data_IF_742870066647
#
_entry.id   IF_742870066647
#
_cell.length_a   1.000
_cell.length_b   1.000
_cell.length_c   1.000
_cell.angle_alpha   90.00
_cell.angle_beta   90.00
_cell.angle_gamma   90.00
#
_symmetry.space_group_name_H-M   'P 1'
#
loop_
_entity.id
_entity.type
_entity.pdbx_description
1 polymer ?
#
# COMPACT_ATOMS: atom_id res chain seq x y z
N UNK A 1 -28.83 76.04 -10.79
CA UNK A 1 -29.65 75.11 -9.67
C UNK A 1 -29.08 73.33 -10.32
N UNK A 2 -29.03 73.30 -9.01
CA UNK A 2 -27.73 71.96 -8.90
C UNK A 2 -28.62 70.75 -8.93
N UNK A 3 -28.40 69.30 -9.63
CA UNK A 3 -28.83 68.39 -8.89
C UNK A 3 -27.93 67.52 -9.36
N UNK A 4 -27.47 66.98 -8.38
CA UNK A 4 -25.93 65.48 -8.72
C UNK A 4 -26.95 64.51 -8.15
N UNK A 5 -27.27 63.30 -8.88
CA UNK A 5 -27.61 62.38 -8.31
C UNK A 5 -26.70 61.41 -8.61
N UNK A 6 -25.65 60.74 -7.54
CA UNK A 6 -24.59 59.59 -7.69
C UNK A 6 -24.90 58.70 -7.83
N UNK A 7 -24.68 58.04 -8.41
CA UNK A 7 -24.97 56.37 -8.48
C UNK A 7 -23.77 55.53 -7.74
N UNK A 8 -24.74 54.39 -6.54
CA UNK A 8 -23.99 53.71 -6.08
C UNK A 8 -24.19 52.44 -6.70
N UNK A 9 -22.75 52.41 -6.86
CA UNK A 9 -22.68 50.34 -7.76
C UNK A 9 -22.65 49.80 -6.31
N UNK A 10 -23.58 49.22 -6.38
CA UNK A 10 -23.79 47.75 -5.43
C UNK A 10 -23.26 46.79 -5.80
N UNK A 11 -21.80 46.69 -5.45
CA UNK A 11 -20.95 44.99 -5.55
C UNK A 11 -21.93 44.23 -4.93
N UNK A 12 -22.22 43.08 -5.59
CA UNK A 12 -23.19 41.85 -4.94
C UNK A 12 -21.90 41.22 -5.05
N UNK A 13 -21.22 40.82 -4.04
CA UNK A 13 -20.66 39.77 -3.34
C UNK A 13 -21.01 38.51 -3.65
N UNK A 14 -20.85 37.44 -4.88
CA UNK A 14 -21.22 36.29 -4.78
C UNK A 14 -20.48 35.50 -3.70
N UNK A 15 -20.60 34.82 -2.18
CA UNK A 15 -20.00 34.30 -1.50
C UNK A 15 -20.15 32.70 -2.19
N UNK A 16 -19.48 32.40 -3.01
CA UNK A 16 -19.43 30.52 -3.36
C UNK A 16 -19.54 30.30 -1.94
N UNK A 17 -20.47 29.23 -1.37
CA UNK A 17 -20.70 28.56 -0.14
C UNK A 17 -19.71 27.16 -0.52
N UNK A 18 -19.05 27.33 -0.69
CA UNK A 18 -18.28 25.38 -0.58
C UNK A 18 -18.83 24.77 0.10
N UNK A 19 -19.19 23.80 -0.37
CA UNK A 19 -19.70 22.72 0.82
C UNK A 19 -18.90 22.02 1.87
N UNK A 20 -18.63 22.59 2.79
CA UNK A 20 -17.92 22.24 4.12
C UNK A 20 -18.10 20.91 3.59
N UNK A 21 -16.88 19.99 4.04
CA UNK A 21 -15.96 18.85 4.09
C UNK A 21 -16.32 18.71 5.82
N UNK A 22 -17.52 17.81 5.77
CA UNK A 22 -17.75 17.28 7.14
C UNK A 22 -16.98 16.58 7.74
N UNK A 23 -16.12 17.40 7.81
CA UNK A 23 -14.56 15.91 9.03
C UNK A 23 -15.16 14.76 9.56
N UNK A 24 -15.50 13.66 9.63
CA UNK A 24 -15.41 12.85 10.19
C UNK A 24 -15.06 12.28 11.84
N UNK A 25 -16.00 12.21 12.34
CA UNK A 25 -14.96 12.28 14.19
C UNK A 25 -13.87 11.51 14.06
N UNK A 26 -12.56 11.82 14.50
CA UNK A 26 -11.31 11.38 14.57
C UNK A 26 -11.55 10.25 15.46
N UNK A 27 -11.20 9.12 14.92
CA UNK A 27 -11.46 7.84 15.32
C UNK A 27 -9.77 7.15 15.95
N UNK A 28 -9.00 7.98 15.52
CA UNK A 28 -7.32 7.84 15.54
C UNK A 28 -7.30 8.21 17.53
N UNK A 29 -6.32 7.57 18.28
CA UNK A 29 -5.80 7.89 19.40
C UNK A 29 -4.90 9.32 19.15
N UNK A 30 -4.99 10.04 20.12
CA UNK A 30 -4.29 11.20 19.64
C UNK A 30 -3.19 11.06 19.27
N UNK A 31 -2.74 11.23 18.15
CA UNK A 31 -1.41 11.79 17.46
C UNK A 31 -0.74 9.91 16.30
N UNK A 32 -2.58 9.47 16.40
CA UNK A 32 -2.36 8.19 15.65
C UNK A 32 -1.87 8.81 14.00
N UNK A 33 -1.38 7.53 12.82
CA UNK A 33 -0.87 8.16 11.69
C UNK A 33 -1.61 7.91 10.96
N UNK A 34 -2.36 9.13 10.32
CA UNK A 34 -3.27 9.08 9.20
C UNK A 34 -2.75 8.49 7.60
N UNK A 35 -3.73 7.50 8.12
CA UNK A 35 -3.16 6.53 6.47
C UNK A 35 -4.35 6.66 5.26
N UNK A 36 -3.68 6.35 3.93
CA UNK A 36 -4.82 6.30 2.71
C UNK A 36 -3.81 4.67 2.68
N UNK A 37 -5.13 3.58 2.68
CA UNK A 37 -4.67 2.38 1.91
C UNK A 37 -5.37 2.41 0.53
N UNK A 38 -3.88 1.94 -0.31
CA UNK A 38 -4.47 1.40 -1.98
C UNK A 38 -4.50 0.32 -2.09
N UNK A 39 -5.18 -0.79 -2.33
CA UNK A 39 -5.36 -2.35 -2.37
C UNK A 39 -6.27 -2.96 -3.43
N UNK A 40 -5.76 -3.50 -4.03
CA UNK A 40 -6.70 -5.25 -4.71
C UNK A 40 -7.33 -6.03 -4.22
N UNK A 41 -8.44 -5.90 -3.11
CA UNK A 41 -8.93 -6.46 -2.21
C UNK A 41 -8.84 -8.32 -2.10
N UNK A 42 -7.83 -8.77 -2.14
CA UNK A 42 -7.27 -10.62 -2.03
C UNK A 42 -7.25 -10.55 -0.87
N UNK A 43 -6.47 -11.76 -0.22
CA UNK A 43 -6.77 -12.60 0.95
C UNK A 43 -6.26 -11.62 1.86
N UNK A 44 -4.67 -11.63 1.57
CA UNK A 44 -3.53 -10.81 2.09
C UNK A 44 -3.92 -9.15 2.79
N UNK A 45 -4.75 -8.77 1.61
CA UNK A 45 -5.33 -7.78 1.59
C UNK A 45 -6.28 -7.51 2.87
N UNK A 46 -7.52 -8.14 2.89
CA UNK A 46 -8.40 -8.30 3.76
C UNK A 46 -6.91 -8.60 5.45
N UNK A 47 -6.60 -9.28 5.20
CA UNK A 47 -5.69 -9.08 6.93
C UNK A 47 -4.99 -8.09 6.69
N UNK A 48 -4.24 -6.91 5.54
CA UNK A 48 -3.78 -6.11 5.59
C UNK A 48 -4.95 -5.04 5.98
N UNK A 49 -6.07 -4.96 5.77
CA UNK A 49 -7.34 -4.08 6.32
C UNK A 49 -7.31 -3.90 7.32
N UNK A 50 -7.70 -5.40 8.10
CA UNK A 50 -8.53 -5.87 9.44
C UNK A 50 -7.25 -5.11 10.30
N UNK A 51 -5.82 -5.50 10.23
CA UNK A 51 -4.73 -5.37 10.48
C UNK A 51 -4.80 -3.60 10.89
N UNK A 52 -5.05 -2.76 9.96
CA UNK A 52 -5.13 -1.35 9.52
C UNK A 52 -6.26 -1.08 10.64
N UNK A 53 -7.34 -1.29 10.86
CA UNK A 53 -8.95 -1.22 11.38
C UNK A 53 -8.64 -1.74 13.09
N UNK A 54 -7.97 -2.67 13.03
CA UNK A 54 -7.92 -2.80 14.24
C UNK A 54 -6.28 -1.88 15.50
N UNK A 55 -5.62 -1.13 14.69
CA UNK A 55 -4.71 -0.65 15.02
C UNK A 55 -4.88 0.46 15.45
N UNK A 56 -4.80 1.01 16.19
CA UNK A 56 -5.39 2.64 17.19
C UNK A 56 -4.05 3.31 17.06
N UNK A 57 -2.47 3.27 16.92
CA UNK A 57 -1.64 3.87 15.70
C UNK A 57 -1.80 4.74 14.37
N UNK A 58 -2.83 4.04 13.85
CA UNK A 58 -3.71 4.40 12.21
C UNK A 58 -5.09 4.89 12.74
N UNK A 59 -5.28 6.01 11.68
CA UNK A 59 -6.02 6.76 11.46
C UNK A 59 -6.26 6.73 10.17
N UNK A 60 -7.57 5.67 9.84
CA UNK A 60 -7.86 5.34 8.28
C UNK A 60 -8.45 6.34 7.60
N UNK A 61 -8.14 7.28 6.89
CA UNK A 61 -8.40 7.98 5.98
C UNK A 61 -9.52 7.82 5.07
N UNK A 62 -9.07 6.76 3.95
CA UNK A 62 -9.35 6.53 3.07
C UNK A 62 -8.84 5.00 2.46
N UNK A 63 -10.21 4.20 2.01
CA UNK A 63 -9.55 2.75 1.08
C UNK A 63 -9.98 3.37 0.01
N UNK A 64 -8.82 3.17 -1.24
CA UNK A 64 -8.85 3.03 -2.55
C UNK A 64 -8.80 1.96 -3.20
N UNK A 65 -9.15 1.29 -3.84
CA UNK A 65 -9.65 0.42 -4.74
C UNK A 65 -8.72 0.04 -6.13
N UNK A 66 -7.55 -0.53 -5.82
CA UNK A 66 -7.10 -0.81 -7.72
C UNK A 66 -7.07 -2.58 -8.29
N UNK A 67 -7.42 -2.30 -9.76
CA UNK A 67 -7.46 -4.20 -9.67
C UNK A 67 -5.81 -4.84 -10.09
N UNK A 68 -5.81 -5.98 -9.25
CA UNK A 68 -4.57 -6.83 -9.49
C UNK A 68 -4.98 -7.94 -9.33
N UNK A 69 -4.91 -8.75 -7.72
CA UNK A 69 -5.56 -9.40 -7.35
C UNK A 69 -6.66 -10.49 -7.88
N UNK A 70 -7.87 -9.54 -8.34
CA UNK A 70 -9.33 -9.90 -8.42
C UNK A 70 -9.73 -8.06 -9.39
N UNK A 71 -10.43 -8.44 -9.88
CA UNK A 71 -11.09 -7.26 -10.62
C UNK A 71 -11.52 -5.87 -9.76
N UNK A 72 -11.21 -4.64 -10.58
CA UNK A 72 -11.65 -3.38 -9.62
C UNK A 72 -13.34 -3.61 -9.05
N UNK A 73 -13.94 -4.21 -9.93
CA UNK A 73 -15.29 -4.41 -9.24
C UNK A 73 -15.69 -5.22 -8.12
N UNK A 74 -14.91 -6.07 -8.38
CA UNK A 74 -14.65 -7.44 -7.30
C UNK A 74 -14.30 -7.07 -6.31
N UNK A 75 -13.31 -6.02 -6.73
CA UNK A 75 -12.18 -5.34 -5.13
C UNK A 75 -12.72 -4.24 -4.39
N UNK A 76 -13.49 -3.66 -5.12
CA UNK A 76 -14.71 -2.91 -4.45
C UNK A 76 -15.63 -3.33 -3.54
N UNK A 77 -16.41 -4.04 -4.00
CA UNK A 77 -17.33 -5.01 -3.18
C UNK A 77 -16.82 -5.72 -1.99
N UNK A 78 -15.16 -6.45 -2.08
CA UNK A 78 -14.65 -7.16 -1.34
C UNK A 78 -14.57 -6.04 0.02
N UNK A 79 -13.57 -4.59 -0.09
CA UNK A 79 -13.15 -4.02 0.81
C UNK A 79 -14.51 -3.31 1.40
N UNK A 80 -15.81 -3.01 0.50
CA UNK A 80 -17.05 -2.43 1.32
C UNK A 80 -17.80 -3.39 2.24
N UNK A 81 -17.52 -5.00 1.85
CA UNK A 81 -18.18 -6.22 2.70
C UNK A 81 -16.91 -5.87 4.25
N UNK A 82 -15.80 -5.63 3.99
CA UNK A 82 -14.78 -5.83 4.90
C UNK A 82 -14.96 -4.27 5.57
N UNK A 83 -15.27 -3.45 5.24
CA UNK A 83 -15.24 -1.96 6.11
C UNK A 83 -16.90 -2.64 6.76
N UNK A 84 -17.83 -2.84 6.38
CA UNK A 84 -19.38 -2.85 6.81
C UNK A 84 -19.45 -4.19 7.99
N UNK A 85 -18.27 -4.76 7.93
CA UNK A 85 -17.92 -6.40 8.77
C UNK A 85 -17.23 -5.89 10.04
N UNK A 86 -16.40 -5.12 9.75
CA UNK A 86 -15.35 -3.59 11.05
C UNK A 86 -16.72 -2.79 11.63
N UNK A 87 -17.81 -2.40 11.19
CA UNK A 87 -18.38 -1.37 11.21
C UNK A 87 -17.86 -0.48 11.04
N UNK A 88 -17.27 0.18 10.34
CA UNK A 88 -16.45 1.12 9.76
C UNK A 88 -16.61 1.46 8.69
N UNK A 89 -18.48 2.17 8.27
CA UNK A 89 -18.69 2.72 7.03
C UNK A 89 -18.62 4.26 7.06
N UNK A 90 -18.36 4.72 7.98
CA UNK A 90 -17.30 6.02 8.62
C UNK A 90 -16.26 6.66 7.26
N UNK A 91 -15.79 5.25 6.92
CA UNK A 91 -14.58 5.39 6.41
C UNK A 91 -14.36 5.63 4.65
N UNK A 92 -14.34 6.52 4.01
CA UNK A 92 -14.69 6.54 2.63
C UNK A 92 -13.89 5.36 1.64
N UNK A 93 -14.74 4.47 0.98
CA UNK A 93 -14.26 3.56 -0.02
C UNK A 93 -14.18 4.27 -1.41
N UNK A 94 -13.17 4.03 -2.13
CA UNK A 94 -13.31 4.37 -3.40
C UNK A 94 -12.73 3.68 -4.35
N UNK A 95 -13.71 3.54 -5.57
CA UNK A 95 -13.16 2.55 -6.89
C UNK A 95 -12.05 3.44 -7.27
N UNK A 96 -10.96 3.09 -7.79
CA UNK A 96 -10.18 3.89 -8.49
C UNK A 96 -9.83 3.14 -10.17
N UNK A 97 -8.48 2.72 -10.33
CA UNK A 97 -8.45 2.41 -11.90
C UNK A 97 -8.90 1.05 -12.42
N UNK A 98 -9.30 0.79 -13.54
CA UNK A 98 -10.15 -0.33 -14.08
C UNK A 98 -9.12 -1.25 -14.60
N UNK A 99 -7.71 -1.14 -15.08
CA UNK A 99 -6.52 -1.48 -15.82
C UNK A 99 -5.53 -0.81 -15.53
N UNK A 100 -4.26 -1.47 -15.36
CA UNK A 100 -3.05 -1.00 -15.27
C UNK A 100 -2.84 -0.22 -16.51
N UNK A 101 -2.30 0.52 -16.69
CA UNK A 101 -1.53 1.82 -17.09
C UNK A 101 -0.99 1.54 -18.62
N UNK A 102 -0.82 0.68 -18.93
CA UNK A 102 -0.26 -0.03 -20.67
C UNK A 102 -0.21 -1.52 -20.61
N UNK A 103 -0.64 -2.27 -20.01
CA UNK A 103 -0.65 -3.75 -20.20
C UNK A 103 -2.38 -4.21 -19.31
N UNK A 104 -2.51 -5.48 -20.00
CA UNK A 104 -3.40 -6.12 -19.44
C UNK A 104 -3.62 -6.84 -17.87
N UNK A 105 -4.63 -6.31 -17.31
CA UNK A 105 -4.61 -6.63 -15.75
C UNK A 105 -3.99 -8.64 -15.78
N UNK A 106 -3.77 -8.86 -15.21
CA UNK A 106 -3.96 -10.21 -14.77
C UNK A 106 -4.07 -10.49 -13.47
N UNK A 107 -5.03 -11.13 -13.15
CA UNK A 107 -5.58 -11.47 -11.89
C UNK A 107 -4.76 -12.66 -11.03
N UNK A 108 -5.00 -12.66 -9.80
CA UNK A 108 -4.66 -13.95 -8.72
C UNK A 108 -5.35 -14.80 -8.79
N UNK A 109 -6.64 -14.78 -8.87
CA UNK A 109 -7.74 -16.10 -8.45
C UNK A 109 -7.20 -17.37 -7.70
N UNK A 110 -6.08 -17.91 -8.53
CA UNK A 110 -5.17 -18.90 -7.84
C UNK A 110 -4.99 -19.21 -6.44
N UNK A 111 -4.36 -17.53 -6.20
CA UNK A 111 -3.94 -17.66 -4.82
C UNK A 111 -4.59 -16.87 -3.68
N UNK A 112 -5.76 -16.27 -3.66
CA UNK A 112 -7.23 -15.67 -3.59
C UNK A 112 -8.32 -16.29 -3.65
N UNK A 113 -8.43 -17.30 -4.22
CA UNK A 113 -10.04 -17.47 -4.40
C UNK A 113 -11.07 -16.70 -5.97
N UNK A 114 -11.89 -17.62 -6.11
CA UNK A 114 -12.45 -16.75 -7.33
C UNK A 114 -12.90 -15.40 -6.89
N UNK A 115 -13.40 -15.13 -5.30
CA UNK A 115 -14.04 -14.10 -4.94
C UNK A 115 -12.85 -13.04 -4.55
N UNK A 116 -11.85 -13.48 -4.41
CA UNK A 116 -10.68 -12.67 -3.97
C UNK A 116 -10.41 -13.31 -2.43
N UNK A 117 -11.51 -13.56 -1.56
CA UNK A 117 -11.42 -13.58 -0.05
C UNK A 117 -11.36 -14.90 0.10
N UNK A 118 -10.74 -16.35 -0.26
CA UNK A 118 -10.50 -17.52 -0.03
C UNK A 118 -11.63 -18.48 -0.14
N UNK A 119 -12.58 -17.86 -1.17
CA UNK A 119 -14.01 -18.27 -1.87
C UNK A 119 -15.14 -17.77 -0.20
N UNK A 120 -14.51 -17.18 0.34
CA UNK A 120 -15.52 -17.09 1.78
C UNK A 120 -16.58 -15.83 1.44
N UNK A 121 -17.98 -16.44 1.45
CA UNK A 121 -18.89 -15.19 0.86
C UNK A 121 -19.12 -14.70 2.85
N UNK A 122 -19.25 -12.99 2.28
CA UNK A 122 -19.43 -11.86 3.25
C UNK A 122 -20.98 -11.60 2.76
N UNK A 123 -21.44 -10.92 4.41
CA UNK A 123 -22.86 -10.50 3.80
C UNK A 123 -22.92 -9.43 3.02
N UNK A 124 -23.57 -9.41 2.11
CA UNK A 124 -24.08 -7.61 1.26
C UNK A 124 -23.42 -6.57 2.27
N UNK A 125 -22.67 -5.60 1.95
CA UNK A 125 -22.29 -4.33 2.14
C UNK A 125 -23.90 -3.40 2.80
N UNK A 126 -23.76 -2.97 3.84
CA UNK A 126 -24.32 -2.01 4.32
C UNK A 126 -23.63 -0.48 4.05
N UNK A 127 -22.28 -0.62 3.79
CA UNK A 127 -21.67 0.96 3.72
C UNK A 127 -22.05 1.05 1.71
N UNK A 128 -21.60 2.34 1.21
CA UNK A 128 -21.79 2.82 0.45
C UNK A 128 -20.26 3.25 -0.19
N UNK A 129 -20.28 3.27 -1.53
CA UNK A 129 -19.13 3.69 -2.21
C UNK A 129 -18.85 5.21 -1.81
N UNK A 130 -17.41 5.66 -1.57
CA UNK A 130 -17.28 6.93 -2.18
C UNK A 130 -17.60 7.12 -3.95
N UNK A 131 -18.27 7.72 -4.42
CA UNK A 131 -18.74 8.65 -5.52
C UNK A 131 -17.64 9.52 -6.07
N UNK A 132 -16.27 9.67 -5.42
CA UNK A 132 -14.98 10.16 -6.13
C UNK A 132 -14.57 8.87 -7.03
N UNK A 133 -13.66 9.60 -7.52
CA UNK A 133 -12.73 8.34 -8.09
C UNK A 133 -11.18 8.26 -7.14
N UNK A 134 -10.68 7.15 -6.34
CA UNK A 134 -9.59 6.97 -6.28
C UNK A 134 -9.15 7.49 -6.04
N UNK A 135 -8.21 7.43 -7.09
CA UNK A 135 -6.88 9.11 -6.80
C UNK A 135 -7.29 10.73 -6.70
N UNK A 136 -8.37 10.49 -7.47
CA UNK A 136 -9.27 12.13 -6.98
C UNK A 136 -9.08 12.24 -5.03
N UNK A 137 -9.79 11.20 -4.59
CA UNK A 137 -9.81 10.89 -2.99
C UNK A 137 -8.59 11.24 -2.48
N UNK A 138 -7.46 10.44 -2.83
CA UNK A 138 -6.24 10.54 -2.49
C UNK A 138 -5.70 11.89 -2.67
N UNK A 139 -5.47 12.52 -3.74
CA UNK A 139 -5.80 14.13 -4.30
C UNK A 139 -5.98 15.25 -3.24
N UNK A 140 -7.58 14.78 -3.01
CA UNK A 140 -8.36 15.91 -2.33
C UNK A 140 -7.51 15.30 -0.49
N UNK A 141 -7.43 14.35 0.08
CA UNK A 141 -6.88 14.14 1.94
C UNK A 141 -5.28 15.15 1.59
N UNK A 142 -5.06 14.51 0.79
CA UNK A 142 -3.31 15.09 0.62
C UNK A 142 -3.57 16.30 0.62
N UNK A 143 -3.72 17.28 0.11
CA UNK A 143 -4.47 18.63 0.04
C UNK A 143 -5.24 18.80 1.49
N UNK A 144 -6.44 18.37 1.93
CA UNK A 144 -6.82 18.75 3.42
C UNK A 144 -5.75 18.66 5.02
N UNK A 145 -5.17 17.31 4.32
CA UNK A 145 -4.03 16.90 5.63
C UNK A 145 -2.87 17.17 4.94
N UNK A 146 -1.89 18.13 4.50
CA UNK A 146 -0.62 18.38 4.29
C UNK A 146 0.34 17.94 4.95
N UNK A 147 1.46 17.14 4.82
CA UNK A 147 2.22 17.04 5.25
C UNK A 147 2.04 15.67 6.42
N UNK A 148 0.49 15.42 6.13
CA UNK A 148 0.37 14.27 7.59
C UNK A 148 -0.20 12.89 6.53
N UNK A 149 -0.33 12.91 5.67
CA UNK A 149 -0.95 11.29 5.36
C UNK A 149 0.49 10.93 4.67
N UNK A 150 0.29 9.50 5.16
CA UNK A 150 0.98 8.37 4.57
C UNK A 150 0.02 7.57 3.67
N UNK A 151 0.42 7.48 2.53
CA UNK A 151 0.24 6.15 1.28
C UNK A 151 0.56 4.66 1.64
N UNK A 152 -0.31 4.11 1.70
CA UNK A 152 0.19 2.56 2.14
C UNK A 152 -0.21 2.13 0.57
N UNK A 153 -0.18 1.96 -0.45
CA UNK A 153 -0.30 0.94 -1.19
C UNK A 153 0.05 -0.27 -1.44
N UNK A 154 -0.54 -1.40 -1.00
CA UNK A 154 -0.35 -2.65 -0.84
C UNK A 154 -0.64 -3.31 -2.29
N UNK A 155 -1.59 -3.23 -3.57
CA UNK A 155 -1.44 -3.01 -4.86
C UNK A 155 -1.01 -2.50 -5.61
N UNK A 156 -1.20 -2.80 -7.06
CA UNK A 156 -0.22 -2.48 -8.26
C UNK A 156 -0.79 -0.68 -7.98
N UNK A 157 0.58 -0.01 -8.39
CA UNK A 157 0.64 1.32 -8.15
C UNK A 157 -0.20 2.36 -8.83
N UNK A 158 -0.77 2.00 -9.54
CA UNK A 158 -1.52 2.73 -10.78
C UNK A 158 -2.90 3.46 -9.68
N UNK A 159 -3.45 3.82 -8.93
CA UNK A 159 -4.14 4.58 -8.58
C UNK A 159 -3.01 6.03 -8.02
N UNK A 160 -1.75 5.43 -7.35
CA UNK A 160 -0.98 6.10 -6.39
C UNK A 160 -0.20 7.34 -8.27
N UNK A 161 0.00 6.67 -9.40
CA UNK A 161 0.78 7.27 -10.62
C UNK A 161 -0.56 8.03 -10.84
N UNK A 162 -1.83 7.42 -11.10
CA UNK A 162 -2.75 8.65 -11.45
C UNK A 162 -3.13 9.72 -10.94
N UNK A 163 -2.50 9.67 -9.61
CA UNK A 163 -2.65 10.76 -8.68
C UNK A 163 -1.81 11.81 -9.13
N UNK A 164 -0.18 11.37 -8.96
CA UNK A 164 0.43 11.89 -9.12
C UNK A 164 0.44 12.82 -10.58
N UNK A 165 -0.04 11.92 -11.26
CA UNK A 165 -0.40 12.44 -12.84
C UNK A 165 -0.64 13.93 -12.97
N UNK A 166 -1.94 13.41 -12.19
CA UNK A 166 -3.44 14.57 -12.36
C UNK A 166 -3.18 15.52 -11.33
N UNK A 167 -2.25 15.57 -10.56
CA UNK A 167 -1.90 16.86 -9.19
C UNK A 167 -0.39 16.29 -9.04
N UNK A 168 0.31 16.90 -9.83
CA UNK A 168 2.22 16.60 -9.05
C UNK A 168 2.04 17.47 -7.95
N UNK A 169 1.47 18.57 -7.92
CA UNK A 169 1.66 19.00 -6.39
C UNK A 169 1.24 18.55 -5.31
N UNK A 170 0.79 17.14 -5.01
CA UNK A 170 0.77 16.54 -3.62
C UNK A 170 1.39 15.85 -3.48
N UNK A 171 2.83 15.89 -4.25
CA UNK A 171 4.06 15.53 -4.01
C UNK A 171 4.81 15.37 -2.68
N UNK A 172 5.32 16.75 -2.78
CA UNK A 172 5.33 17.47 -1.60
C UNK A 172 4.60 17.52 -0.12
N UNK A 173 3.59 17.49 -0.47
CA UNK A 173 2.61 17.27 0.82
C UNK A 173 2.36 16.05 1.51
N UNK A 174 2.94 14.58 0.66
CA UNK A 174 2.45 13.52 0.68
C UNK A 174 3.50 13.70 2.65
N UNK A 175 3.48 12.77 3.50
CA UNK A 175 4.68 12.63 4.84
C UNK A 175 5.34 11.80 4.60
N UNK A 176 4.79 10.48 3.80
CA UNK A 176 5.51 9.32 3.17
C UNK A 176 4.80 8.13 2.08
N UNK A 177 5.24 7.28 1.56
CA UNK A 177 4.88 6.08 0.94
C UNK A 177 5.27 4.56 1.41
N UNK A 178 4.73 4.09 2.13
CA UNK A 178 4.85 2.56 2.48
C UNK A 178 4.44 1.90 1.71
N UNK A 179 4.91 1.04 1.03
CA UNK A 179 4.52 0.31 -0.35
C UNK A 179 4.72 -1.68 0.03
N UNK A 180 3.88 -2.50 -0.12
CA UNK A 180 4.14 -3.76 -0.30
C UNK A 180 4.49 -3.56 -2.06
N UNK A 181 5.72 -4.35 -2.19
CA UNK A 181 5.61 -4.53 -3.73
C UNK A 181 7.72 -4.66 -3.73
N UNK A 182 8.05 -5.19 -5.17
CA UNK A 182 9.13 -5.37 -5.77
C UNK A 182 10.03 -6.46 -4.82
N UNK A 183 11.07 -6.41 -5.24
CA UNK A 183 12.17 -7.04 -4.42
C UNK A 183 13.46 -6.96 -5.27
N UNK A 184 14.75 -7.45 -4.14
CA UNK A 184 16.28 -7.12 -4.93
C UNK A 184 16.99 -8.49 -5.40
N UNK A 185 16.28 -9.64 -4.57
CA UNK A 185 16.32 -10.98 -4.89
C UNK A 185 15.86 -12.00 -5.70
N UNK A 186 14.32 -11.52 -6.83
CA UNK A 186 14.23 -12.45 -7.70
C UNK A 186 12.64 -12.15 -7.07
N UNK A 187 11.56 -12.39 -8.21
CA UNK A 187 9.95 -12.61 -8.17
C UNK A 187 9.30 -13.79 -7.41
N UNK A 188 8.31 -13.31 -8.01
CA UNK A 188 7.35 -14.37 -7.55
C UNK A 188 6.22 -14.74 -9.17
N UNK A 189 6.06 -13.60 -9.22
CA UNK A 189 5.12 -13.81 -10.86
C UNK A 189 6.36 -14.13 -11.84
N UNK A 190 7.29 -14.00 -11.98
CA UNK A 190 8.53 -14.48 -12.49
C UNK A 190 9.71 -14.41 -12.09
N UNK A 191 11.21 -14.86 -12.72
CA UNK A 191 12.14 -15.07 -11.99
C UNK A 191 12.57 -13.75 -11.43
N UNK A 192 12.13 -12.59 -12.21
CA UNK A 192 12.65 -10.83 -11.74
C UNK A 192 11.68 -10.27 -11.33
N UNK A 193 10.26 -10.67 -11.03
CA UNK A 193 9.45 -9.22 -10.85
C UNK A 193 8.33 -9.82 -9.80
N UNK A 194 8.20 -8.89 -8.90
CA UNK A 194 6.83 -9.22 -7.88
C UNK A 194 5.52 -8.65 -8.30
N UNK A 195 4.79 -9.43 -7.87
CA UNK A 195 3.17 -9.69 -8.64
C UNK A 195 2.80 -7.84 -8.77
N UNK A 196 2.75 -6.94 -7.96
CA UNK A 196 2.32 -5.74 -7.71
C UNK A 196 2.90 -4.58 -8.93
N UNK A 197 4.65 -4.78 -8.73
CA UNK A 197 5.14 -3.94 -9.79
C UNK A 197 4.94 -4.21 -11.46
N UNK A 198 4.99 -6.18 -11.33
CA UNK A 198 4.56 -6.46 -12.90
C UNK A 198 3.20 -6.71 -13.04
N UNK A 199 1.95 -6.15 -12.45
CA UNK A 199 1.28 -5.49 -13.18
C UNK A 199 0.68 -4.51 -13.68
N UNK A 200 1.81 -3.78 -13.51
CA UNK A 200 1.96 -2.07 -13.74
C UNK A 200 3.43 -1.67 -13.33
N UNK A 201 4.14 -1.70 -14.23
CA UNK A 201 5.60 -1.60 -13.61
C UNK A 201 5.92 0.00 -13.99
N UNK A 202 5.07 0.59 -15.19
CA UNK A 202 4.90 2.24 -15.67
C UNK A 202 4.66 2.77 -14.26
N UNK A 203 3.64 2.45 -13.81
CA UNK A 203 3.29 3.24 -12.61
C UNK A 203 4.19 2.87 -11.32
N UNK A 204 4.88 2.05 -11.28
CA UNK A 204 5.71 1.69 -10.11
C UNK A 204 6.88 2.76 -10.60
N UNK A 205 7.42 2.79 -11.26
CA UNK A 205 8.42 3.57 -11.87
C UNK A 205 8.17 5.21 -11.42
N UNK A 206 6.80 5.23 -11.95
CA UNK A 206 6.62 6.83 -11.49
C UNK A 206 6.60 7.11 -9.76
N UNK A 207 6.23 5.99 -9.44
CA UNK A 207 5.68 6.35 -7.75
C UNK A 207 7.19 6.11 -7.08
N UNK A 208 8.56 5.23 -7.44
CA UNK A 208 9.71 5.20 -7.23
C UNK A 208 10.54 6.45 -7.48
N UNK A 209 10.40 7.47 -8.91
CA UNK A 209 10.70 8.55 -9.30
C UNK A 209 9.96 10.08 -8.33
N UNK A 210 9.10 9.47 -8.09
CA UNK A 210 8.36 11.20 -7.73
C UNK A 210 9.05 11.98 -6.63
N UNK A 211 9.96 11.61 -5.87
CA UNK A 211 11.23 12.22 -4.73
C UNK A 211 10.43 12.39 -3.38
N UNK A 212 9.16 11.86 -2.99
CA UNK A 212 8.81 11.44 -1.43
C UNK A 212 9.50 10.57 -1.12
N UNK A 213 9.52 10.63 0.40
CA UNK A 213 9.95 9.96 1.70
C UNK A 213 9.01 8.40 0.89
N UNK A 214 9.77 7.26 0.61
CA UNK A 214 9.41 6.15 -0.03
C UNK A 214 9.83 4.97 0.96
N UNK A 215 9.50 4.07 1.37
CA UNK A 215 9.85 2.54 2.11
C UNK A 215 9.22 1.51 1.29
N UNK A 216 9.99 0.62 0.49
CA UNK A 216 9.64 -0.46 -0.10
C UNK A 216 9.75 -1.39 0.92
N UNK A 217 8.71 -2.65 1.21
CA UNK A 217 8.16 -3.39 1.52
C UNK A 217 8.08 -4.89 0.80
N UNK A 218 9.29 -5.08 0.42
CA UNK A 218 9.13 -6.28 -0.21
C UNK A 218 9.47 -7.83 -0.40
N UNK A 219 9.32 -8.59 -1.11
CA UNK A 219 9.43 -9.77 -1.13
C UNK A 219 10.84 -10.64 -0.18
N UNK A 220 11.64 -9.79 -0.14
CA UNK A 220 13.01 -9.88 0.63
C UNK A 220 12.70 -10.31 2.56
N UNK A 221 11.76 -9.39 2.80
CA UNK A 221 11.22 -9.41 4.09
C UNK A 221 9.87 -10.01 4.29
N UNK A 222 9.00 -9.97 3.33
CA UNK A 222 7.48 -10.63 3.02
C UNK A 222 7.83 -12.46 3.48
N UNK A 223 9.36 -12.70 2.63
CA UNK A 223 9.14 -14.11 2.82
C UNK A 223 9.96 -15.05 4.05
N UNK A 224 10.22 -13.90 4.87
CA UNK A 224 10.61 -14.12 6.32
C UNK A 224 9.61 -14.17 7.49
N UNK A 225 7.88 -13.80 6.75
CA UNK A 225 7.29 -13.73 7.80
C UNK A 225 6.61 -14.99 7.20
N UNK A 226 6.52 -15.98 7.80
CA UNK A 226 5.50 -16.72 7.82
C UNK A 226 4.60 -16.93 8.51
N UNK A 227 3.12 -17.40 8.37
CA UNK A 227 2.30 -17.48 8.92
C UNK A 227 1.61 -18.42 9.11
N UNK A 228 1.82 -19.68 10.17
CA UNK A 228 1.81 -20.80 9.89
C UNK A 228 0.33 -21.84 10.73
N UNK A 229 0.63 -22.74 11.17
CA UNK A 229 -0.30 -23.72 11.88
C UNK A 229 -0.22 -22.88 13.29
N UNK A 230 0.72 -22.63 14.31
CA UNK A 230 0.90 -21.94 15.23
C UNK A 230 -0.09 -20.54 15.10
N UNK A 231 0.24 -19.86 15.03
CA UNK A 231 -0.83 -18.45 14.15
C UNK A 231 -2.18 -18.49 13.97
N UNK A 232 -2.65 -19.47 13.15
CA UNK A 232 -3.82 -20.01 13.18
C UNK A 232 -4.44 -20.69 14.43
N UNK A 233 -3.71 -21.24 15.29
CA UNK A 233 -4.58 -21.64 16.14
C UNK A 233 -4.88 -20.79 17.49
N UNK A 234 -4.04 -19.88 17.17
CA UNK A 234 -3.90 -18.97 18.27
C UNK A 234 -4.69 -17.91 17.74
N UNK A 235 -5.14 -17.46 16.47
CA UNK A 235 -6.19 -16.92 16.12
C UNK A 235 -7.60 -17.41 16.15
N UNK A 236 -7.57 -18.77 16.15
CA UNK A 236 -8.94 -19.01 16.24
C UNK A 236 -9.83 -19.58 17.86
N UNK A 237 -9.25 -18.79 18.81
CA UNK A 237 -9.15 -19.07 20.30
C UNK A 237 -10.37 -17.76 20.16
N UNK A 238 -10.48 -16.65 19.26
CA UNK A 238 -11.25 -15.63 19.37
C UNK A 238 -12.10 -15.75 18.59
N UNK A 239 -13.40 -15.27 19.05
CA UNK A 239 -14.31 -15.48 17.63
C UNK A 239 -15.51 -14.01 17.61
N UNK A 240 -16.19 -14.16 16.59
CA UNK A 240 -16.75 -12.98 16.25
C UNK A 240 -16.93 -12.94 14.97
N UNK A 241 -17.49 -12.00 14.05
CA UNK A 241 -17.80 -11.74 12.68
C UNK A 241 -16.48 -11.72 12.42
N UNK A 242 -15.72 -10.68 12.87
CA UNK A 242 -14.22 -10.47 12.12
C UNK A 242 -13.39 -11.56 12.21
N UNK A 243 -13.46 -11.72 13.37
CA UNK A 243 -12.06 -13.02 14.09
C UNK A 243 -12.88 -14.68 12.88
N UNK A 244 -14.13 -14.89 13.20
CA UNK A 244 -13.79 -15.75 12.51
C UNK A 244 -13.95 -15.86 10.91
N UNK A 245 -14.47 -14.42 10.11
CA UNK A 245 -13.80 -14.23 8.70
C UNK A 245 -12.17 -14.20 8.47
N UNK A 246 -11.81 -13.57 9.38
CA UNK A 246 -10.31 -13.85 9.56
C UNK A 246 -9.88 -14.69 10.08
N UNK A 247 -10.12 -15.72 10.55
CA UNK A 247 -9.83 -17.11 10.89
C UNK A 247 -9.86 -17.90 9.60
N UNK A 248 -11.20 -17.58 8.94
CA UNK A 248 -11.48 -18.40 7.50
C UNK A 248 -10.46 -17.89 6.36
N UNK A 249 -10.39 -16.83 6.17
CA UNK A 249 -9.23 -15.91 4.88
C UNK A 249 -7.91 -16.55 5.57
N UNK A 250 -7.23 -16.53 6.46
CA UNK A 250 -5.87 -17.41 6.90
C UNK A 250 -6.09 -18.45 6.38
N UNK A 251 -6.82 -19.24 7.19
CA UNK A 251 -6.72 -20.63 7.26
C UNK A 251 -6.31 -20.93 5.85
N UNK A 252 -7.15 -20.69 4.58
CA UNK A 252 -7.25 -20.54 3.09
C UNK A 252 -6.05 -20.64 2.69
N UNK A 253 -5.21 -19.47 3.33
CA UNK A 253 -3.83 -19.33 2.70
C UNK A 253 -2.84 -20.06 3.37
N UNK A 254 -2.83 -20.48 4.99
CA UNK A 254 -2.15 -21.43 5.02
C UNK A 254 -2.20 -23.22 4.78
N UNK A 255 -3.61 -23.65 4.41
CA UNK A 255 -3.39 -24.87 3.98
C UNK A 255 -3.20 -24.74 1.64
N UNK A 256 -3.38 -23.57 1.30
CA UNK A 256 -2.79 -23.42 -0.39
C UNK A 256 -1.42 -23.58 0.04
N UNK A 257 -0.35 -23.04 0.72
CA UNK A 257 1.00 -22.92 1.01
C UNK A 257 1.55 -24.57 1.11
N UNK A 258 0.39 -25.24 2.46
CA UNK A 258 1.15 -25.87 2.64
C UNK A 258 1.27 -27.56 1.14
N UNK A 259 -0.13 -27.61 0.91
CA UNK A 259 0.12 -27.83 -0.68
C UNK A 259 0.98 -27.43 -1.52
N UNK A 260 1.92 -26.69 -1.72
CA UNK A 260 2.93 -26.14 -2.07
C UNK A 260 4.52 -26.51 -1.37
N UNK A 261 4.07 -27.23 -0.30
CA UNK A 261 5.65 -27.79 0.90
C UNK A 261 5.66 -26.68 1.79
N UNK A 262 5.54 -25.35 1.53
CA UNK A 262 6.00 -24.26 2.69
C UNK A 262 5.60 -24.02 4.00
N UNK A 263 5.58 -24.31 5.24
CA UNK A 263 5.45 -23.98 6.28
C UNK A 263 4.55 -22.87 6.85
N UNK A 264 4.11 -21.96 5.96
CA UNK A 264 2.94 -20.91 6.28
C UNK A 264 3.16 -20.28 5.19
N UNK A 265 2.15 -19.34 5.09
CA UNK A 265 1.65 -18.38 4.40
C UNK A 265 2.60 -17.16 4.55
N UNK A 266 3.40 -16.23 3.54
CA UNK A 266 4.18 -14.96 3.60
C UNK A 266 3.16 -13.99 3.90
N UNK A 267 3.84 -13.19 4.79
CA UNK A 267 2.22 -11.99 5.22
C UNK A 267 2.91 -10.46 4.20
N UNK A 268 2.87 -10.42 3.28
CA UNK A 268 3.33 -9.28 2.18
C UNK A 268 2.47 -8.17 2.55
N UNK A 269 1.38 -7.70 2.31
CA UNK A 269 0.62 -6.82 2.81
C UNK A 269 0.27 -6.41 4.45
N UNK A 270 0.28 -7.25 4.59
CA UNK A 270 -0.49 -7.04 6.61
C UNK A 270 1.38 -6.56 6.95
N UNK A 271 2.75 -6.62 6.18
CA UNK A 271 3.55 -6.11 7.28
C UNK A 271 3.92 -4.84 6.98
N UNK A 272 3.33 -4.19 5.36
CA UNK A 272 3.70 -2.88 5.24
C UNK A 272 2.92 -2.14 6.11
N UNK A 273 1.71 -2.80 6.30
CA UNK A 273 0.41 -1.83 7.68
C UNK A 273 1.44 -2.19 8.48
N UNK A 274 2.15 -3.10 8.59
CA UNK A 274 2.71 -3.33 10.18
C UNK A 274 3.86 -2.77 10.33
N UNK A 275 5.09 -2.30 9.33
CA UNK A 275 5.33 -1.19 9.41
C UNK A 275 5.22 0.48 9.31
N UNK A 276 3.99 0.94 9.22
CA UNK A 276 3.36 1.23 8.81
C UNK A 276 2.83 1.97 10.61
N UNK A 277 2.78 0.76 11.38
CA UNK A 277 2.26 0.99 12.91
C UNK A 277 4.06 1.31 13.67
N UNK A 278 4.85 0.36 12.86
CA UNK A 278 6.09 0.29 13.97
C UNK A 278 7.35 0.03 13.16
N UNK A 279 7.90 0.89 12.19
CA UNK A 279 8.99 1.44 11.17
C UNK A 279 10.06 0.24 11.62
N UNK A 280 10.28 -0.06 12.89
CA UNK A 280 11.25 -0.71 13.68
C UNK A 280 11.27 -2.36 13.67
N UNK A 281 9.74 -2.40 12.72
CA UNK A 281 9.96 -3.96 12.50
C UNK A 281 10.66 -4.61 11.23
N UNK A 282 11.17 -3.47 10.29
CA UNK A 282 12.32 -3.65 9.38
C UNK A 282 13.55 -2.81 9.59
N UNK A 283 14.79 -4.00 8.89
CA UNK A 283 15.83 -2.83 8.38
C UNK A 283 15.75 -2.17 7.02
N UNK A 284 15.78 -1.10 6.54
CA UNK A 284 15.56 -0.65 5.71
C UNK A 284 16.56 0.39 5.02
N UNK A 285 17.73 0.11 4.68
CA UNK A 285 18.66 1.24 4.12
C UNK A 285 18.50 2.00 2.64
N UNK A 286 18.98 3.13 2.43
CA UNK A 286 18.07 3.73 1.34
C UNK A 286 19.15 3.12 0.21
N UNK A 287 18.27 3.49 -0.52
CA UNK A 287 18.99 3.01 -2.32
C UNK A 287 18.05 3.59 -3.06
N UNK A 288 18.99 3.74 -4.38
CA UNK A 288 18.15 3.59 -5.30
C UNK A 288 17.35 2.77 -6.15
N UNK A 289 16.29 2.94 -6.51
CA UNK A 289 15.10 2.06 -7.43
C UNK A 289 15.06 2.17 -8.51
N UNK A 290 15.14 1.52 -9.44
CA UNK A 290 14.40 1.68 -10.64
C UNK A 290 13.73 0.55 -11.11
N UNK A 291 12.34 0.56 -11.99
CA UNK A 291 11.55 -0.34 -12.41
C UNK A 291 12.09 -0.64 -13.98
N UNK A 292 12.21 -1.91 -14.20
CA UNK A 292 12.50 -2.20 -15.53
C UNK A 292 11.05 -2.49 -16.24
N UNK A 293 10.82 -1.42 -17.24
CA UNK A 293 9.52 -1.71 -17.63
C UNK A 293 9.72 -2.10 -19.53
N UNK A 294 11.01 -2.69 -20.13
CA UNK A 294 10.70 -2.83 -21.31
C UNK A 294 11.68 -3.56 -21.62
N UNK A 295 11.73 -4.27 -20.38
CA UNK A 295 13.13 -5.90 -20.63
C UNK A 295 11.82 -6.52 -20.78
N UNK A 296 12.11 -7.84 -21.68
CA UNK A 296 11.43 -9.19 -22.02
C UNK A 296 11.23 -10.08 -20.95
N UNK A 297 12.37 -10.42 -20.00
CA UNK A 297 12.28 -11.26 -19.20
C UNK A 297 12.60 -10.18 -17.88
N UNK A 298 12.74 -9.27 -17.75
CA UNK A 298 13.12 -8.75 -16.81
C UNK A 298 11.60 -7.67 -16.59
N UNK A 299 11.03 -7.18 -17.38
CA UNK A 299 9.74 -6.38 -17.25
C UNK A 299 9.05 -6.52 -15.76
N UNK A 300 8.62 -5.62 -14.60
CA UNK A 300 8.45 -5.63 -13.32
C UNK A 300 9.38 -5.26 -12.43
N UNK A 301 11.11 -5.98 -12.91
CA UNK A 301 11.62 -6.38 -11.96
C UNK A 301 12.35 -4.59 -11.08
N UNK A 302 12.15 -4.90 -9.91
CA UNK A 302 13.09 -3.13 -8.81
C UNK A 302 14.42 -3.67 -9.12
N UNK A 303 15.14 -2.83 -9.40
CA UNK A 303 16.72 -2.65 -9.99
C UNK A 303 17.00 -1.70 -8.57
N UNK A 304 17.66 -2.59 -7.84
CA UNK A 304 18.35 -1.84 -6.68
C UNK A 304 19.28 -1.30 -6.67
N UNK A 305 20.06 -0.27 -6.12
CA UNK A 305 21.60 0.25 -6.52
C UNK A 305 21.84 -0.40 -4.90
N UNK A 306 22.70 -1.31 -4.93
CA UNK A 306 23.53 -1.77 -3.57
C UNK A 306 24.97 -1.33 -3.62
N UNK A 307 25.32 -0.28 -3.78
CA UNK A 307 26.52 0.00 -4.28
C UNK A 307 27.37 0.23 -3.23
N UNK A 308 26.97 0.49 -1.89
CA UNK A 308 27.33 0.15 -0.67
C UNK A 308 28.14 -1.59 -0.08
N UNK A 309 27.41 -2.37 -0.89
CA UNK A 309 27.81 -3.56 -1.01
C UNK A 309 28.95 -4.30 -1.74
N UNK A 310 28.42 -3.27 -2.96
CA UNK A 310 29.72 -3.17 -4.44
C UNK A 310 31.07 -3.18 -3.69
N UNK A 311 30.94 -1.50 -3.47
CA UNK A 311 32.44 -0.84 -2.69
C UNK A 311 32.95 -1.52 -1.77
N UNK A 312 32.37 -1.55 -0.61
CA UNK A 312 32.88 -3.10 0.31
C UNK A 312 34.21 -4.17 -0.08
N UNK A 313 33.16 -4.56 -1.11
CA UNK A 313 34.06 -5.83 -2.06
C UNK A 313 34.82 -5.55 -2.95
N UNK A 314 34.93 -4.58 -3.76
CA UNK A 314 35.95 -3.77 -4.58
C UNK A 314 37.00 -3.75 -3.72
N UNK A 315 36.61 -2.44 -2.82
CA UNK A 315 37.84 -1.74 -2.20
C UNK A 315 38.80 -3.03 -0.70
N UNK A 316 38.50 -4.01 -0.42
CA UNK A 316 38.99 -5.38 -0.29
C UNK A 316 40.14 -6.38 -1.32
N UNK A 317 39.81 -5.86 -2.48
CA UNK A 317 41.01 -6.56 -3.15
C UNK A 317 41.26 -6.20 -4.27
N UNK A 318 41.58 -4.36 -4.01
CA UNK A 318 42.61 -3.58 -4.69
C UNK A 318 43.54 -2.71 -4.19
N UNK A 319 45.22 -3.61 -4.32
CA UNK A 319 45.55 -2.67 -3.95
C UNK A 319 45.81 -1.01 -3.63
N UNK A 320 46.21 -0.25 -2.42
CA UNK A 320 46.20 1.28 -2.13
C UNK A 320 47.02 1.85 -3.70
N UNK A 321 45.99 2.31 -4.34
CA UNK A 321 46.45 3.16 -5.39
C UNK A 321 45.55 2.66 -6.94
N UNK A 322 45.12 1.76 -7.17
CA UNK A 322 44.56 1.46 -8.06
C UNK A 322 42.82 1.94 -7.80
N UNK A 323 42.37 3.00 -7.80
CA UNK A 323 41.17 3.27 -7.90
C UNK A 323 40.31 3.53 -9.07
N UNK A 324 39.98 2.72 -9.49
CA UNK A 324 39.00 2.58 -10.89
C UNK A 324 37.77 3.08 -10.55
N UNK A 325 37.51 4.94 -10.75
CA UNK A 325 36.48 5.74 -10.55
C UNK A 325 35.46 5.63 -12.02
N UNK A 326 34.06 4.66 -11.62
CA UNK A 326 33.59 4.27 -12.90
C UNK A 326 32.59 5.66 -12.82
N UNK A 327 33.30 6.55 -13.74
CA UNK A 327 32.25 8.17 -13.90
C UNK A 327 30.93 7.58 -13.94
N UNK A 328 30.03 8.45 -13.03
CA UNK A 328 28.85 8.19 -13.06
C UNK A 328 28.25 7.68 -11.98
N UNK A 329 28.83 6.57 -10.99
CA UNK A 329 28.15 5.60 -10.08
C UNK A 329 28.29 6.55 -9.14
N UNK A 330 28.90 7.82 -8.69
CA UNK A 330 29.02 8.74 -7.72
C UNK A 330 27.72 9.74 -7.45
N UNK A 331 26.78 9.28 -8.49
CA UNK A 331 25.50 10.66 -8.64
C UNK A 331 24.04 9.89 -8.21
N UNK A 332 24.28 8.76 -8.09
CA UNK A 332 23.00 7.92 -7.75
C UNK A 332 22.41 8.25 -6.37
N UNK A 333 21.52 8.76 -6.15
CA UNK A 333 20.85 9.42 -5.16
C UNK A 333 20.27 8.62 -4.76
N UNK A 334 19.78 8.07 -3.53
CA UNK A 334 18.83 7.36 -3.18
C UNK A 334 17.34 8.13 -3.09
N UNK A 335 16.38 6.42 -3.67
CA UNK A 335 15.18 7.67 -3.75
C UNK A 335 14.29 6.32 -3.12
N UNK A 336 14.60 5.59 -2.62
CA UNK A 336 14.22 4.85 -1.11
C UNK A 336 14.99 4.14 -0.42
N UNK A 337 13.79 3.69 0.30
CA UNK A 337 14.74 3.03 1.96
C UNK A 337 14.09 1.28 1.23
N UNK A 338 14.65 0.50 1.34
CA UNK A 338 14.40 -0.88 0.99
C UNK A 338 14.92 -1.92 2.45
N UNK A 339 13.30 -2.11 2.21
CA UNK A 339 13.96 -3.43 3.27
C UNK A 339 14.28 -4.90 3.15
N UNK A 340 15.15 -5.06 3.68
CA UNK A 340 16.36 -6.06 3.71
C UNK A 340 16.22 -7.16 5.02
N UNK A 341 15.60 -7.03 5.92
CA UNK A 341 15.34 -7.90 6.91
C UNK A 341 14.00 -7.20 8.45
N UNK A 342 13.61 -8.27 8.53
CA UNK A 342 12.45 -7.90 9.34
C UNK A 342 12.15 -8.79 10.92
N UNK A 343 12.09 -8.09 11.86
CA UNK A 343 11.70 -8.87 13.12
C UNK A 343 10.42 -9.68 12.94
N UNK A 344 10.45 -11.10 12.54
CA UNK A 344 9.15 -11.43 11.72
C UNK A 344 8.13 -12.02 12.66
N UNK A 345 9.16 -12.68 14.30
CA UNK A 345 8.26 -12.90 15.44
C UNK A 345 7.68 -11.66 15.80
N UNK A 346 7.88 -10.51 16.31
CA UNK A 346 7.47 -9.59 16.62
C UNK A 346 5.99 -9.14 16.02
N UNK A 347 6.56 -8.95 14.64
CA UNK A 347 5.36 -8.79 13.92
C UNK A 347 4.00 -9.49 13.70
N UNK A 348 4.20 -10.97 13.95
CA UNK A 348 3.37 -12.14 13.59
C UNK A 348 2.37 -11.87 15.18
N UNK A 349 3.07 -11.30 16.34
CA UNK A 349 2.49 -11.29 17.30
C UNK A 349 1.82 -10.15 17.85
N UNK A 350 2.35 -9.01 16.77
CA UNK A 350 1.62 -7.67 16.72
C UNK A 350 0.13 -8.33 15.83
N UNK A 351 0.32 -8.82 14.83
CA UNK A 351 -0.78 -9.45 13.82
C UNK A 351 -1.93 -9.95 14.85
N UNK A 352 -1.30 -11.39 15.70
CA UNK A 352 -2.54 -12.04 15.95
C UNK A 352 -2.99 -10.99 17.28
N UNK A 353 -2.26 -10.06 17.94
CA UNK A 353 -2.79 -9.43 18.99
C UNK A 353 -3.93 -8.31 18.71
N UNK A 354 -3.50 -7.84 17.79
CA UNK A 354 -4.29 -6.49 17.11
C UNK A 354 -5.74 -7.45 16.86
N UNK A 355 -5.61 -8.54 16.08
CA UNK A 355 -6.81 -9.59 15.30
C UNK A 355 -7.70 -9.78 17.20
N UNK A 356 -6.82 -10.25 17.87
CA UNK A 356 -7.58 -10.47 18.99
C UNK A 356 -8.75 -9.52 19.92
N UNK A 357 -8.27 -8.10 19.62
CA UNK A 357 -7.94 -7.18 20.52
C UNK A 357 -7.77 -6.17 21.69
N UNK A 358 -6.58 -6.97 21.50
CA UNK A 358 -5.37 -6.90 22.42
C UNK A 358 -4.50 -5.91 22.26
#
# INVERSE_FOLDING_TARGET
>A
MADRMGWFLRMLSYLVMVPGIVCPPAWGAAGAKKIILDTDPGTDDAMALMLALNSPELDVRAITVVPGNVTAGQGLENALRMVSLANRCDIPVAGGAEHPLFQKLITAEFWHGKNGLGNIELPKSKCKADARFGPDLIIALVRAYPHEITLVPVGPLTNIALAIEKDPGIVPLVKEVILMGGSIKGGNVNAAAEANIYNDPEAAQMVFQAGWPLTMVGLDVGDKTLFGRKQLEQLGKTHGPVNDFMYGVTKFLVELSEKFGDSGTPMYDPLAVGVAIDAELVTAPAMHVDVETRGEFTRGETVANRRNEIERNVLHHFPEGDRYVIEGLDKVVPNAKVSIDVKADKFLELFVSRLQGK
#
